data_IF_818603282445
#
_entry.id   IF_818603282445
#
_cell.length_a   1.000
_cell.length_b   1.000
_cell.length_c   1.000
_cell.angle_alpha   90.00
_cell.angle_beta   90.00
_cell.angle_gamma   90.00
#
_symmetry.space_group_name_H-M   'P 1'
#
loop_
_entity.id
_entity.type
_entity.pdbx_description
1 polymer ?
#
# COMPACT_ATOMS: atom_id res chain seq x y z
N UNK A 1 -18.57 13.87 2.70
CA UNK A 1 -19.67 12.58 3.36
C UNK A 1 -19.35 12.46 5.04
N UNK A 2 -18.94 12.50 5.44
CA UNK A 2 -18.20 12.80 6.87
C UNK A 2 -18.55 13.72 7.81
N UNK A 3 -18.45 14.78 7.28
CA UNK A 3 -19.15 16.08 7.94
C UNK A 3 -20.60 16.08 7.85
N UNK A 4 -21.39 15.35 6.75
CA UNK A 4 -23.02 15.32 6.82
C UNK A 4 -23.39 13.90 7.68
N UNK A 5 -23.02 12.69 8.10
CA UNK A 5 -23.16 12.22 8.84
C UNK A 5 -22.61 13.00 10.39
N UNK A 6 -21.50 13.34 10.98
CA UNK A 6 -21.38 14.08 11.73
C UNK A 6 -22.92 14.85 12.23
N UNK A 7 -23.30 15.65 11.22
CA UNK A 7 -24.46 16.63 11.51
C UNK A 7 -25.35 16.37 11.59
N UNK A 8 -25.92 14.74 11.35
CA UNK A 8 -27.45 14.21 11.53
C UNK A 8 -27.18 13.04 12.47
N UNK A 9 -26.30 12.72 12.64
CA UNK A 9 -26.15 11.47 13.28
C UNK A 9 -25.55 11.15 14.90
N UNK A 10 -24.63 12.72 14.74
CA UNK A 10 -23.73 12.99 16.11
C UNK A 10 -24.30 12.57 17.44
N UNK A 11 -25.25 12.21 17.92
CA UNK A 11 -26.44 11.98 19.11
C UNK A 11 -26.72 10.49 18.40
N UNK A 12 -27.14 9.58 18.09
CA UNK A 12 -27.34 8.38 18.03
C UNK A 12 -26.36 7.50 17.98
N UNK A 13 -25.29 7.64 16.94
CA UNK A 13 -24.14 7.23 16.09
C UNK A 13 -24.39 5.63 16.02
N UNK A 14 -25.44 5.81 14.88
CA UNK A 14 -25.83 4.78 14.35
C UNK A 14 -25.25 4.60 13.54
N UNK A 15 -24.12 4.70 12.64
CA UNK A 15 -23.29 4.65 11.77
C UNK A 15 -22.04 4.21 12.44
N UNK A 16 -22.20 2.80 12.51
CA UNK A 16 -20.57 2.43 13.52
C UNK A 16 -19.58 2.08 13.12
N UNK A 17 -19.37 2.14 11.64
CA UNK A 17 -17.97 1.89 10.62
C UNK A 17 -18.29 2.15 9.26
N UNK A 18 -17.46 2.61 8.57
CA UNK A 18 -17.89 2.97 7.17
C UNK A 18 -16.37 2.55 6.58
N UNK A 19 -16.97 1.25 5.16
CA UNK A 19 -15.58 0.70 4.48
C UNK A 19 -15.16 1.96 3.64
N UNK A 20 -13.64 2.21 3.29
CA UNK A 20 -13.37 3.11 2.45
C UNK A 20 -12.94 2.14 1.24
N UNK A 21 -13.07 2.53 0.31
CA UNK A 21 -13.57 1.86 -1.05
C UNK A 21 -14.64 0.80 -0.71
N UNK A 22 -14.18 -0.01 -2.08
CA UNK A 22 -14.56 -1.19 -2.03
C UNK A 22 -13.65 -2.13 -3.20
N UNK A 23 -13.26 -3.19 -3.01
CA UNK A 23 -12.60 -4.36 -3.85
C UNK A 23 -11.66 -3.76 -4.34
N UNK A 24 -10.71 -2.65 -4.30
CA UNK A 24 -9.54 -1.99 -4.49
C UNK A 24 -8.38 -3.23 -5.51
N UNK A 25 -8.71 -2.58 -6.72
CA UNK A 25 -7.19 -3.09 -7.47
C UNK A 25 -8.07 -2.99 -9.61
N UNK A 26 -6.54 -3.84 -10.22
CA UNK A 26 -7.04 -3.39 -11.12
C UNK A 26 -7.04 -4.84 -11.83
N UNK A 27 -7.43 -5.25 -13.05
CA UNK A 27 -7.24 -6.52 -13.44
C UNK A 27 -5.35 -6.38 -14.52
N UNK A 28 -4.45 -6.13 -13.45
CA UNK A 28 -3.72 -5.98 -14.33
C UNK A 28 -2.30 -5.86 -13.36
N UNK A 29 -1.12 -6.41 -13.39
CA UNK A 29 -0.16 -6.25 -12.36
C UNK A 29 0.30 -5.22 -11.57
N UNK A 30 0.05 -4.00 -12.62
CA UNK A 30 0.23 -2.26 -12.43
C UNK A 30 -0.42 -1.42 -13.55
N UNK A 31 -0.78 -0.09 -13.51
CA UNK A 31 -0.88 0.73 -14.06
C UNK A 31 0.60 0.96 -14.80
N UNK A 32 0.80 0.97 -15.95
CA UNK A 32 1.83 1.10 -17.45
C UNK A 32 1.64 2.36 -17.69
N UNK A 33 0.80 3.29 -16.97
CA UNK A 33 1.08 4.92 -17.58
C UNK A 33 2.33 5.36 -17.38
N UNK A 34 2.98 6.51 -18.00
CA UNK A 34 4.03 7.38 -17.94
C UNK A 34 4.14 7.55 -16.91
N UNK A 35 3.14 7.96 -16.09
CA UNK A 35 3.71 8.29 -14.45
C UNK A 35 3.97 7.21 -13.55
N UNK A 36 3.04 6.05 -13.62
CA UNK A 36 3.80 5.18 -12.61
C UNK A 36 5.12 3.79 -13.19
N UNK A 37 5.13 3.96 -14.45
CA UNK A 37 6.14 3.57 -14.82
C UNK A 37 7.31 4.40 -14.31
N UNK A 38 7.47 5.90 -14.44
CA UNK A 38 8.49 6.81 -13.75
C UNK A 38 8.52 6.30 -12.48
N UNK A 39 7.37 6.25 -11.27
CA UNK A 39 7.09 6.07 -10.14
C UNK A 39 7.81 4.95 -9.77
N UNK A 40 7.48 3.64 -10.37
CA UNK A 40 7.72 2.31 -10.66
C UNK A 40 9.35 2.30 -10.64
N UNK A 41 10.74 3.10 -11.12
CA UNK A 41 11.60 3.31 -11.17
C UNK A 41 12.64 4.10 -10.24
N UNK A 42 11.78 4.57 -9.65
CA UNK A 42 12.25 4.96 -8.06
C UNK A 42 12.43 4.25 -7.13
N UNK A 43 12.94 4.71 -5.70
CA UNK A 43 13.44 4.19 -4.94
C UNK A 43 12.52 3.70 -4.22
N UNK A 44 11.75 2.45 -3.69
CA UNK A 44 11.19 1.90 -2.26
C UNK A 44 11.27 3.14 -1.47
N UNK A 45 10.30 3.78 -1.37
CA UNK A 45 10.14 4.71 0.07
C UNK A 45 10.46 4.00 1.52
N UNK A 46 11.65 4.44 2.03
CA UNK A 46 12.23 4.30 3.09
C UNK A 46 11.51 3.60 4.30
N UNK A 47 10.60 4.40 4.98
CA UNK A 47 9.25 4.11 5.80
C UNK A 47 8.86 2.45 5.61
N UNK A 48 8.64 1.73 4.13
CA UNK A 48 7.98 0.25 3.91
C UNK A 48 8.96 -0.15 4.30
N UNK A 49 10.69 -0.05 3.59
CA UNK A 49 11.67 -0.95 4.27
C UNK A 49 12.14 -0.97 5.96
N UNK A 50 11.87 -0.21 6.23
CA UNK A 50 12.29 0.18 7.75
C UNK A 50 11.36 -0.63 8.20
N UNK A 51 10.25 -0.81 7.91
CA UNK A 51 8.81 -1.51 8.60
C UNK A 51 9.00 -3.08 8.30
N UNK A 52 8.89 -3.36 7.24
CA UNK A 52 9.58 -4.83 7.17
C UNK A 52 10.31 -5.26 7.45
N UNK A 53 12.03 -4.69 7.88
CA UNK A 53 13.07 -4.72 8.40
C UNK A 53 12.43 -5.14 9.97
N UNK A 54 11.66 -4.36 10.66
CA UNK A 54 11.32 -4.18 11.81
C UNK A 54 10.61 -5.52 12.31
N UNK A 55 9.81 -5.78 11.26
CA UNK A 55 8.26 -6.91 11.44
C UNK A 55 9.34 -8.32 10.45
N UNK A 56 10.94 -8.78 10.39
CA UNK A 56 11.00 -9.21 9.72
C UNK A 56 11.06 -10.62 9.73
N UNK A 57 10.31 -10.81 11.29
CA UNK A 57 10.29 -12.06 12.01
C UNK A 57 8.73 -12.71 12.07
N UNK A 58 7.58 -11.36 11.69
CA UNK A 58 6.29 -11.37 11.51
C UNK A 58 5.70 -11.56 10.14
N UNK A 59 6.85 -11.74 9.25
CA UNK A 59 6.00 -11.34 8.07
C UNK A 59 5.86 -12.88 7.69
N UNK A 60 5.04 -13.23 6.61
CA UNK A 60 4.31 -14.47 6.45
C UNK A 60 5.64 -14.94 4.94
N UNK A 61 5.96 -16.19 5.31
CA UNK A 61 7.11 -17.27 4.88
C UNK A 61 7.00 -16.74 3.51
N UNK A 62 6.00 -16.54 2.80
CA UNK A 62 5.73 -15.89 1.42
C UNK A 62 6.34 -14.97 0.99
N UNK A 63 5.81 -13.77 2.04
CA UNK A 63 6.67 -12.50 1.21
C UNK A 63 8.16 -12.29 1.77
N UNK A 64 8.49 -13.03 2.54
CA UNK A 64 9.67 -12.85 3.09
C UNK A 64 10.33 -13.54 1.96
N UNK A 65 10.02 -14.53 1.74
CA UNK A 65 10.81 -14.93 0.57
C UNK A 65 11.08 -14.76 -0.96
N UNK A 66 9.95 -13.58 -1.38
CA UNK A 66 9.95 -12.85 -2.31
C UNK A 66 11.09 -11.77 -1.72
N UNK A 67 11.36 -10.90 -0.35
CA UNK A 67 12.22 -10.41 -0.09
C UNK A 67 13.63 -11.11 -0.16
N UNK A 68 13.85 -11.78 0.29
CA UNK A 68 15.18 -12.97 0.76
C UNK A 68 15.83 -13.17 -1.22
N UNK A 69 14.67 -13.68 -1.66
CA UNK A 69 15.25 -14.00 -3.30
C UNK A 69 15.84 -12.82 -3.71
N UNK A 70 15.37 -11.48 -3.81
CA UNK A 70 15.65 -10.30 -4.32
C UNK A 70 17.20 -9.74 -3.36
N UNK A 71 17.38 -10.49 -2.88
CA UNK A 71 18.89 -10.45 -1.93
C UNK A 71 18.64 -9.57 -0.94
N UNK A 72 17.70 -9.38 -0.05
CA UNK A 72 17.44 -8.94 1.18
C UNK A 72 17.95 -7.24 1.35
N UNK A 73 17.59 -6.37 -0.12
CA UNK A 73 18.10 -5.11 -0.10
C UNK A 73 16.98 -4.25 0.57
N UNK A 74 17.59 -3.36 1.12
CA UNK A 74 16.76 -1.83 1.85
C UNK A 74 16.77 -0.58 1.28
N UNK A 75 17.01 -0.81 0.21
CA UNK A 75 17.25 0.42 -0.80
C UNK A 75 17.25 -0.09 -2.48
N UNK A 76 16.54 0.66 -3.15
CA UNK A 76 16.78 0.36 -4.31
C UNK A 76 15.08 0.76 -5.32
N UNK A 77 15.35 0.67 -6.75
CA UNK A 77 14.00 0.41 -7.06
C UNK A 77 13.45 -0.76 -6.87
N UNK A 78 12.12 -0.29 -6.64
CA UNK A 78 10.68 -1.40 -6.45
C UNK A 78 11.19 -3.13 -7.49
N UNK A 79 11.42 -3.18 -8.60
CA UNK A 79 12.12 -4.24 -9.01
C UNK A 79 13.72 -4.48 -8.55
N UNK A 80 14.21 -3.40 -7.74
CA UNK A 80 15.50 -4.61 -7.48
C UNK A 80 15.45 -4.81 -6.01
N UNK A 81 13.98 -4.30 -5.00
CA UNK A 81 14.05 -4.51 -4.32
C UNK A 81 13.07 -5.65 -3.78
N UNK A 82 12.16 -6.10 -4.63
CA UNK A 82 11.05 -7.37 -4.75
C UNK A 82 11.28 -7.96 -6.07
N UNK A 83 12.17 -7.85 -6.96
CA UNK A 83 12.10 -8.50 -8.36
C UNK A 83 11.04 -8.62 -8.68
N UNK A 84 10.25 -9.71 -9.63
CA UNK A 84 9.20 -10.18 -9.83
C UNK A 84 7.72 -9.47 -9.76
N UNK A 85 7.85 -9.56 -8.45
CA UNK A 85 6.73 -9.28 -7.15
C UNK A 85 6.60 -7.76 -7.10
N UNK A 86 8.09 -6.80 -7.63
CA UNK A 86 8.03 -5.06 -7.66
C UNK A 86 6.59 -4.59 -7.87
N UNK A 87 6.04 -5.01 -8.96
CA UNK A 87 4.86 -4.50 -9.38
C UNK A 87 3.72 -4.36 -8.85
N UNK A 88 3.46 -5.43 -8.23
CA UNK A 88 2.27 -5.78 -7.33
C UNK A 88 2.63 -5.27 -6.17
N UNK A 89 3.63 -5.04 -5.30
CA UNK A 89 4.19 -4.66 -4.18
C UNK A 89 3.85 -3.22 -4.31
N UNK A 90 4.51 -2.57 -5.38
CA UNK A 90 3.97 -1.16 -5.78
C UNK A 90 2.31 -0.79 -5.88
N UNK A 91 1.73 -1.36 -6.59
CA UNK A 91 0.35 -1.35 -6.42
C UNK A 91 -0.14 -1.02 -4.68
N UNK A 92 0.12 -2.38 -4.30
CA UNK A 92 -0.59 -2.73 -3.11
C UNK A 92 0.16 -1.52 -2.31
N UNK A 93 1.14 -1.42 -2.44
CA UNK A 93 1.41 0.22 -1.20
C UNK A 93 0.85 1.41 -1.78
N UNK A 94 0.81 1.85 -2.91
CA UNK A 94 0.26 3.16 -3.42
C UNK A 94 -1.77 2.85 -3.21
N UNK A 95 -1.99 1.94 -3.49
CA UNK A 95 -3.55 2.31 -3.25
C UNK A 95 -3.82 1.96 -1.73
N UNK A 96 -2.81 1.33 -0.80
CA UNK A 96 -3.08 1.49 0.75
C UNK A 96 -2.29 3.10 1.18
N UNK A 97 -1.64 4.04 0.79
CA UNK A 97 -1.21 5.10 0.96
C UNK A 97 -2.64 5.79 0.80
N UNK A 98 -3.21 5.63 -0.67
CA UNK A 98 -4.47 6.67 -1.05
C UNK A 98 -5.34 6.49 -0.43
N UNK A 99 -5.72 5.29 0.25
CA UNK A 99 -7.18 4.97 0.79
C UNK A 99 -6.55 5.85 2.42
N UNK A 100 -5.42 5.32 2.94
CA UNK A 100 -5.27 5.83 4.31
C UNK A 100 -5.26 7.41 4.40
N UNK A 101 -4.85 7.99 2.97
CA UNK A 101 -5.14 9.40 3.05
C UNK A 101 -6.71 9.67 3.11
N UNK A 102 -7.68 8.88 2.05
CA UNK A 102 -8.83 9.02 2.50
C UNK A 102 -9.67 9.06 3.37
N UNK A 103 -9.02 7.86 4.44
CA UNK A 103 -10.00 7.50 5.45
C UNK A 103 -9.10 8.63 6.47
N UNK A 104 -8.10 9.24 6.76
CA UNK A 104 -7.45 9.97 7.20
C UNK A 104 -8.24 11.89 7.30
N UNK A 105 -8.77 11.61 6.25
CA UNK A 105 -9.20 13.00 5.70
C UNK A 105 -11.22 12.98 5.72
N UNK A 106 -11.53 11.83 6.64
CA UNK A 106 -13.16 11.41 6.78
C UNK A 106 -13.47 12.04 8.03
#
# INVERSE_FOLDING_TARGET
MMKKIREVDEENQTVIMVQVENETGIFSERDFSFLADSAFKEKVPIELTNYLNEQIDNLTLEFREIWDNAGNKNSGSWYEVFGDYGPEVFMAWNYAQYIDEVARAG
#
